data_IF_638872494349
#
_entry.id   IF_638872494349
#
_cell.length_a   1.000
_cell.length_b   1.000
_cell.length_c   1.000
_cell.angle_alpha   90.00
_cell.angle_beta   90.00
_cell.angle_gamma   90.00
#
_symmetry.space_group_name_H-M   'P 1'
#
loop_
_entity.id
_entity.type
_entity.pdbx_description
1 polymer ?
#
# COMPACT_ATOMS: atom_id res chain seq x y z
N UNK A 1 -9.65 -16.38 -27.09
CA UNK A 1 -9.70 -15.60 -25.61
C UNK A 1 -11.24 -16.09 -24.54
N UNK A 2 -10.86 -16.53 -23.74
CA UNK A 2 -11.93 -17.35 -22.76
C UNK A 2 -13.14 -16.51 -22.05
N UNK A 3 -14.29 -16.62 -22.57
CA UNK A 3 -15.36 -16.05 -22.14
C UNK A 3 -16.06 -16.46 -21.58
N UNK A 4 -15.43 -17.52 -20.81
CA UNK A 4 -15.88 -18.63 -19.63
C UNK A 4 -15.55 -18.44 -18.15
N UNK A 5 -14.34 -17.96 -18.18
CA UNK A 5 -13.68 -17.25 -16.87
C UNK A 5 -14.94 -16.50 -15.95
N UNK A 6 -15.93 -16.97 -15.23
CA UNK A 6 -16.84 -16.35 -14.57
C UNK A 6 -15.63 -15.72 -13.27
N UNK A 7 -16.16 -14.23 -13.34
CA UNK A 7 -15.43 -13.78 -12.22
C UNK A 7 -15.72 -14.09 -10.73
N UNK A 8 -15.11 -14.04 -10.21
CA UNK A 8 -14.29 -14.73 -9.03
C UNK A 8 -15.75 -14.02 -7.86
N UNK A 9 -16.65 -14.65 -7.34
CA UNK A 9 -17.26 -14.07 -6.39
C UNK A 9 -16.74 -13.06 -5.24
N UNK A 10 -17.08 -12.27 -4.39
CA UNK A 10 -17.08 -11.53 -3.06
C UNK A 10 -16.96 -12.58 -2.08
N UNK A 11 -17.77 -12.95 -2.08
CA UNK A 11 -18.61 -13.94 -0.50
C UNK A 11 -16.71 -15.28 -1.07
N UNK A 12 -16.67 -15.52 -2.25
CA UNK A 12 -15.52 -16.28 -2.72
C UNK A 12 -14.55 -16.34 -2.47
N UNK A 13 -14.09 -14.90 -2.62
CA UNK A 13 -12.55 -14.15 -2.20
C UNK A 13 -12.97 -14.29 -0.56
N UNK A 14 -13.90 -13.73 0.16
CA UNK A 14 -13.50 -13.52 1.65
C UNK A 14 -13.79 -14.85 2.21
N UNK A 15 -14.16 -15.80 1.65
CA UNK A 15 -14.25 -17.40 2.72
C UNK A 15 -12.81 -17.36 2.11
N UNK A 16 -11.92 -17.35 0.98
CA UNK A 16 -10.79 -18.34 0.75
C UNK A 16 -9.87 -17.23 1.52
N UNK A 17 -9.34 -16.01 1.92
CA UNK A 17 -8.44 -15.29 2.36
C UNK A 17 -8.58 -15.85 4.15
N UNK A 18 -9.45 -16.18 4.78
CA UNK A 18 -9.75 -17.06 5.64
C UNK A 18 -8.20 -17.71 6.31
N UNK A 19 -7.78 -18.69 4.97
CA UNK A 19 -7.31 -19.92 5.36
C UNK A 19 -5.96 -19.47 5.47
N UNK A 20 -5.27 -18.13 4.71
CA UNK A 20 -4.28 -17.66 4.19
C UNK A 20 -3.35 -17.36 5.51
N UNK A 21 -1.97 -17.93 5.12
CA UNK A 21 -1.08 -16.83 5.89
C UNK A 21 -0.80 -15.32 5.82
N UNK A 22 -0.33 -14.72 6.70
CA UNK A 22 0.01 -12.95 6.85
C UNK A 22 0.80 -12.49 5.33
N UNK A 23 1.75 -13.62 5.04
CA UNK A 23 2.47 -13.14 3.86
C UNK A 23 1.63 -13.49 2.54
N UNK A 24 1.20 -13.72 2.67
CA UNK A 24 0.23 -14.09 1.19
C UNK A 24 -0.94 -13.18 1.42
N UNK A 25 -1.39 -13.21 2.27
CA UNK A 25 -2.11 -11.46 2.55
C UNK A 25 -1.77 -10.30 1.76
N UNK A 26 -0.41 -10.38 2.61
CA UNK A 26 0.01 -9.21 1.76
C UNK A 26 0.44 -9.14 0.52
N UNK A 27 0.96 -10.03 -0.10
CA UNK A 27 1.36 -10.12 -1.22
C UNK A 27 -0.31 -10.03 -2.45
N UNK A 28 -0.77 -10.62 -1.79
CA UNK A 28 -2.19 -10.63 -2.53
C UNK A 28 -2.59 -8.92 -2.76
N UNK A 29 -2.34 -8.36 -1.38
CA UNK A 29 -2.75 -7.04 -1.30
C UNK A 29 -2.00 -6.19 -2.58
N UNK A 30 -0.48 -6.36 -2.43
CA UNK A 30 0.18 -5.94 -3.07
C UNK A 30 -0.06 -6.24 -4.87
N UNK A 31 -0.12 -7.48 -4.86
CA UNK A 31 -1.01 -7.49 -6.64
C UNK A 31 -2.19 -6.96 -7.21
N UNK A 32 -2.53 -6.99 -6.36
CA UNK A 32 -4.48 -6.29 -6.70
C UNK A 32 -4.03 -4.89 -6.45
N UNK A 33 -3.36 -4.36 -5.56
CA UNK A 33 -2.72 -2.96 -5.48
C UNK A 33 -2.26 -2.47 -7.25
N UNK A 34 -1.22 -3.54 -7.88
CA UNK A 34 -0.53 -3.14 -9.43
C UNK A 34 -1.71 -3.41 -10.22
N UNK A 35 -2.50 -4.54 -10.06
CA UNK A 35 -3.22 -4.49 -11.03
C UNK A 35 -4.22 -2.99 -11.35
N UNK A 36 -4.90 -2.80 -9.94
CA UNK A 36 -5.14 -1.49 -9.90
C UNK A 36 -4.81 -0.33 -10.54
N UNK A 37 -3.48 -0.25 -10.13
CA UNK A 37 -2.81 0.97 -10.78
C UNK A 37 -2.81 0.53 -12.63
N UNK A 38 -2.23 -0.37 -12.94
CA UNK A 38 -2.36 -0.77 -14.36
C UNK A 38 -3.93 -0.08 -14.85
N UNK A 39 -5.12 -1.18 -14.35
CA UNK A 39 -5.85 -0.70 -15.20
C UNK A 39 -6.34 1.18 -14.82
N UNK A 40 -5.94 1.63 -14.42
CA UNK A 40 -6.42 3.53 -13.84
C UNK A 40 -5.87 3.64 -14.88
N UNK A 41 -4.50 3.10 -15.51
CA UNK A 41 -3.21 4.32 -15.96
C UNK A 41 -4.03 3.39 -17.53
N UNK A 42 -4.44 2.71 -17.92
CA UNK A 42 -4.92 2.34 -19.32
C UNK A 42 -6.59 2.82 -19.87
N UNK A 43 -7.40 3.01 -18.45
CA UNK A 43 -8.73 3.57 -18.93
C UNK A 43 -8.04 5.11 -19.10
N UNK A 44 -7.33 6.09 -18.40
CA UNK A 44 -6.88 7.49 -18.45
C UNK A 44 -6.48 7.41 -19.99
N UNK A 45 -5.67 6.48 -20.55
CA UNK A 45 -5.09 6.65 -22.10
C UNK A 45 -6.57 6.17 -23.05
N UNK A 46 -7.58 5.23 -22.52
CA UNK A 46 -8.74 4.79 -23.13
C UNK A 46 -10.11 5.98 -23.57
N UNK A 47 -9.78 7.01 -22.53
CA UNK A 47 -10.64 8.09 -22.31
C UNK A 47 -10.24 9.42 -23.17
N UNK A 48 -9.27 9.44 -23.54
CA UNK A 48 -8.51 10.22 -24.54
C UNK A 48 -8.61 9.58 -26.07
N UNK A 49 -9.03 8.28 -26.35
CA UNK A 49 -8.78 7.76 -27.47
C UNK A 49 -10.66 8.02 -27.45
N UNK A 50 -11.62 7.70 -26.70
CA UNK A 50 -12.97 8.02 -26.52
C UNK A 50 -13.41 9.89 -27.18
N UNK A 51 -12.49 10.55 -26.47
CA UNK A 51 -12.66 11.87 -26.69
C UNK A 51 -12.43 12.40 -27.80
N UNK A 52 -11.34 11.75 -28.81
CA UNK A 52 -11.05 11.94 -29.98
C UNK A 52 -11.89 11.24 -31.06
N UNK A 53 -12.24 10.39 -30.78
CA UNK A 53 -12.86 9.51 -31.84
C UNK A 53 -14.35 9.33 -31.50
N UNK A 54 -14.53 9.72 -30.59
CA UNK A 54 -16.21 8.82 -30.20
C UNK A 54 -16.50 7.93 -30.47
N UNK A 55 -15.63 6.99 -29.77
CA UNK A 55 -15.82 5.28 -29.98
C UNK A 55 -16.82 4.93 -29.05
N UNK A 56 -17.76 4.54 -28.97
CA UNK A 56 -18.18 3.99 -28.25
C UNK A 56 -17.90 2.37 -27.86
N UNK A 57 -17.48 1.40 -28.22
CA UNK A 57 -17.34 0.46 -28.11
C UNK A 57 -15.75 0.34 -26.53
N UNK A 58 -15.50 1.89 -26.83
CA UNK A 58 -14.45 2.42 -25.63
C UNK A 58 -15.11 3.26 -24.76
N UNK A 59 -15.93 3.14 -24.82
CA UNK A 59 -16.94 4.04 -23.53
C UNK A 59 -17.77 2.86 -23.24
N UNK A 60 -17.91 1.74 -23.50
CA UNK A 60 -18.40 0.81 -22.84
C UNK A 60 -17.37 -0.34 -22.15
N UNK A 61 -16.22 -0.15 -22.63
CA UNK A 61 -14.89 -0.59 -22.19
C UNK A 61 -15.00 -0.11 -20.71
N UNK A 62 -14.81 1.09 -21.08
CA UNK A 62 -14.46 2.07 -20.00
C UNK A 62 -15.66 1.73 -18.46
N UNK A 63 -16.86 1.65 -19.28
CA UNK A 63 -18.09 1.11 -18.18
C UNK A 63 -17.50 -0.02 -17.17
N UNK A 64 -17.03 -1.05 -18.29
CA UNK A 64 -16.86 -2.21 -17.83
C UNK A 64 -15.80 -2.18 -16.73
N UNK A 65 -14.72 -1.41 -16.90
CA UNK A 65 -13.63 -1.41 -16.36
C UNK A 65 -13.69 -1.23 -15.26
N UNK A 66 -15.09 0.06 -14.90
CA UNK A 66 -15.12 0.63 -13.33
C UNK A 66 -15.75 -0.20 -12.45
N UNK A 67 -16.58 -1.29 -12.85
CA UNK A 67 -17.07 -2.29 -12.38
C UNK A 67 -15.93 -3.13 -11.90
N UNK A 68 -14.74 -3.44 -12.76
CA UNK A 68 -13.46 -4.21 -12.39
C UNK A 68 -12.87 -3.28 -11.14
N UNK A 69 -12.51 -2.10 -11.43
CA UNK A 69 -12.26 -1.35 -10.13
C UNK A 69 -13.28 -1.42 -9.10
N UNK A 70 -13.92 -1.45 -8.89
CA UNK A 70 -15.07 -1.48 -7.99
C UNK A 70 -14.59 -2.83 -7.08
N UNK A 71 -14.57 -3.98 -7.48
CA UNK A 71 -14.39 -5.05 -7.20
C UNK A 71 -12.81 -5.47 -6.85
N UNK A 72 -12.20 -4.45 -7.13
CA UNK A 72 -10.76 -4.90 -6.57
C UNK A 72 -10.41 -4.00 -5.43
N UNK A 73 -11.26 -2.97 -5.51
CA UNK A 73 -11.25 -2.10 -3.60
C UNK A 73 -11.92 -3.30 -2.86
N UNK A 74 -13.08 -3.50 -3.30
CA UNK A 74 -13.95 -4.40 -2.40
C UNK A 74 -13.01 -5.77 -1.67
N UNK A 75 -11.91 -5.79 -2.88
CA UNK A 75 -11.23 -7.03 -2.16
C UNK A 75 -9.91 -6.74 -1.56
N UNK A 76 -9.54 -5.33 -1.97
CA UNK A 76 -8.42 -4.87 -1.03
C UNK A 76 -9.48 -4.79 0.22
N UNK A 77 -10.57 -4.29 0.43
CA UNK A 77 -10.95 -3.84 1.96
C UNK A 77 -11.30 -5.34 2.52
N UNK A 78 -11.28 -6.39 1.79
CA UNK A 78 -11.63 -7.31 2.72
C UNK A 78 -10.51 -7.91 3.04
N UNK A 79 -9.19 -7.93 2.54
CA UNK A 79 -7.81 -8.10 3.19
C UNK A 79 -7.49 -7.30 4.52
N UNK A 80 -7.46 -6.20 4.03
CA UNK A 80 -7.57 -4.93 5.13
C UNK A 80 -8.28 -5.50 6.86
N UNK A 81 -9.86 -5.85 6.37
CA UNK A 81 -10.87 -6.46 7.78
C UNK A 81 -10.17 -7.40 8.01
N UNK A 82 -10.08 -9.03 7.51
CA UNK A 82 -9.34 -9.64 7.77
C UNK A 82 -8.06 -9.61 8.51
N UNK A 83 -7.09 -8.87 8.27
CA UNK A 83 -6.03 -8.08 9.64
C UNK A 83 -6.52 -7.71 9.88
N UNK A 84 -7.23 -6.66 10.26
CA UNK A 84 -7.53 -6.14 11.36
C UNK A 84 -8.59 -5.98 12.37
N UNK A 85 -9.58 -6.49 11.88
CA UNK A 85 -10.88 -6.86 12.26
C UNK A 85 -11.09 -8.51 12.81
N UNK A 86 -10.54 -9.71 12.21
CA UNK A 86 -11.02 -11.05 12.08
C UNK A 86 -9.35 -10.73 13.08
N UNK A 87 -8.16 -10.77 12.71
CA UNK A 87 -6.95 -11.23 12.88
C UNK A 87 -6.70 -10.30 14.37
N UNK A 88 -6.93 -9.32 14.39
CA UNK A 88 -6.65 -7.68 15.90
C UNK A 88 -5.49 -7.67 15.16
N UNK A 89 -4.96 -7.28 13.72
CA UNK A 89 -3.25 -7.17 13.67
C UNK A 89 -3.38 -5.89 13.26
N UNK A 90 -2.32 -4.84 13.55
CA UNK A 90 -2.14 -3.32 12.91
C UNK A 90 -2.05 -3.84 11.22
N UNK A 91 -3.02 -3.15 10.68
CA UNK A 91 -2.36 -3.06 8.58
C UNK A 91 -1.02 -2.42 8.49
N UNK A 92 -0.27 -3.00 8.11
CA UNK A 92 1.26 -2.72 7.75
C UNK A 92 1.87 -3.63 6.57
N UNK A 93 1.47 -3.52 5.28
CA UNK A 93 1.59 -3.78 4.33
C UNK A 93 3.34 -3.56 4.10
N UNK A 94 3.63 -4.64 3.41
CA UNK A 94 5.79 -4.43 3.20
C UNK A 94 6.16 -3.16 3.05
N UNK A 95 4.83 -2.87 1.60
CA UNK A 95 5.50 -1.30 0.73
C UNK A 95 5.99 -0.11 1.76
N UNK A 96 5.35 0.05 2.98
CA UNK A 96 5.48 0.55 4.02
C UNK A 96 6.16 0.57 5.28
N UNK A 97 6.73 -0.58 5.03
CA UNK A 97 8.04 -0.99 5.80
C UNK A 97 9.36 -0.10 5.91
N UNK A 98 9.54 0.36 4.40
CA UNK A 98 10.71 0.91 3.94
C UNK A 98 10.28 2.21 4.41
N UNK A 99 9.37 2.91 4.32
CA UNK A 99 9.00 4.52 5.05
C UNK A 99 9.17 4.64 6.54
N UNK A 100 9.33 3.18 7.47
CA UNK A 100 9.08 3.28 9.22
C UNK A 100 11.13 4.30 9.36
N UNK A 101 10.86 5.73 9.19
CA UNK A 101 11.61 6.21 9.96
C UNK A 101 11.48 5.70 11.75
N UNK A 102 12.71 5.36 12.68
CA UNK A 102 12.28 4.98 13.69
C UNK A 102 12.06 6.32 14.41
N UNK A 103 11.24 6.12 14.54
CA UNK A 103 11.15 8.09 15.85
C UNK A 103 11.45 7.28 16.66
N UNK A 104 13.12 8.23 17.18
CA UNK A 104 13.58 8.55 18.13
C UNK A 104 12.91 8.48 19.39
N UNK A 105 12.16 7.59 20.46
CA UNK A 105 11.51 8.05 21.65
C UNK A 105 12.83 8.45 22.52
N UNK A 106 12.89 10.12 22.53
CA UNK A 106 13.94 10.74 22.94
C UNK A 106 13.74 10.71 24.42
N UNK A 107 14.10 9.55 25.18
CA UNK A 107 13.73 9.85 26.77
C UNK A 107 15.11 10.41 27.17
N UNK A 108 14.69 11.86 27.55
CA UNK A 108 15.80 12.62 28.27
C UNK A 108 15.24 13.12 29.87
N UNK A 109 15.89 11.71 30.32
CA UNK A 109 16.12 11.75 31.92
C UNK A 109 17.44 12.54 31.87
N UNK A 110 17.00 13.95 33.12
CA UNK A 110 18.02 14.66 33.00
C UNK A 110 18.78 14.05 34.32
N UNK A 111 20.03 14.25 34.80
CA UNK A 111 20.94 14.98 35.26
C UNK A 111 21.91 16.23 34.95
N UNK A 112 21.24 17.47 35.77
CA UNK A 112 22.18 18.36 35.84
C UNK A 112 22.65 18.07 36.96
N UNK A 113 24.29 19.12 37.11
CA UNK A 113 24.81 18.83 38.13
C UNK A 113 26.15 17.73 38.51
N UNK A 114 27.67 18.40 38.93
CA UNK A 114 27.84 19.68 38.52
C UNK A 114 29.50 19.54 38.86
N UNK A 115 30.01 20.86 38.62
CA UNK A 115 31.80 21.37 39.26
C UNK A 115 32.85 20.55 39.06
N UNK A 116 33.80 20.96 37.86
CA UNK A 116 35.08 21.09 38.64
C UNK A 116 36.15 21.51 37.77
N UNK A 117 36.66 22.33 38.14
CA UNK A 117 38.33 22.65 37.64
C UNK A 117 39.50 22.74 36.23
N UNK A 118 39.66 23.76 35.56
CA UNK A 118 40.75 24.30 36.24
C UNK A 118 41.96 23.80 35.00
N UNK A 119 43.17 24.38 34.56
CA UNK A 119 44.16 24.51 33.91
C UNK A 119 44.29 23.80 32.40
N UNK A 120 44.76 24.56 31.44
CA UNK A 120 45.46 25.36 30.91
C UNK A 120 46.50 24.77 29.63
N UNK A 121 46.83 25.59 29.13
CA UNK A 121 47.69 25.24 27.44
C UNK A 121 47.22 24.34 27.11
N UNK A 122 47.92 24.29 25.27
CA UNK A 122 48.79 25.21 24.96
C UNK A 122 48.63 24.69 23.46
N UNK A 123 48.96 26.07 22.34
CA UNK A 123 49.28 26.21 20.96
C UNK A 123 49.76 25.04 20.10
N UNK A 124 49.09 25.02 18.63
CA UNK A 124 49.46 24.17 17.79
C UNK A 124 48.83 24.34 16.19
N UNK A 125 48.72 25.36 15.90
CA UNK A 125 48.32 25.30 14.55
C UNK A 125 49.27 24.22 13.51
N UNK A 126 49.12 23.48 12.80
CA UNK A 126 49.97 23.07 11.56
C UNK A 126 48.90 22.63 10.77
N UNK A 127 49.29 23.33 9.36
CA UNK A 127 49.13 23.43 7.80
C UNK A 127 48.06 23.02 7.32
#
# INVERSE_FOLDING_TARGET
>A
MSANAQPITYASFAEAIQDLPMDVLYAKYSEITNQLNNLLTTNAQLEQFVKIYDDKECEEALAENREVIKRFEERKDAIKFEVRDVRGLPWRPREDEDRYEPTSGGSRRGQRNGRGRRGEEEGGVYL
#
